data_IF_172970469642
#
_entry.id   IF_172970469642
#
_cell.length_a   1.000
_cell.length_b   1.000
_cell.length_c   1.000
_cell.angle_alpha   90.00
_cell.angle_beta   90.00
_cell.angle_gamma   90.00
#
_symmetry.space_group_name_H-M   'P 1'
#
loop_
_entity.id
_entity.type
_entity.pdbx_description
1 polymer ?
#
# COMPACT_ATOMS: atom_id res chain seq x y z
N UNK A 1 -6.15 -19.66 -63.44
CA UNK A 1 -6.77 -20.90 -62.98
C UNK A 1 -5.93 -20.23 -61.46
N UNK A 2 -7.14 -21.00 -60.47
CA UNK A 2 -7.59 -19.89 -59.44
C UNK A 2 -6.68 -19.43 -58.18
N UNK A 3 -7.91 -18.52 -58.51
CA UNK A 3 -7.11 -17.66 -57.24
C UNK A 3 -8.73 -17.97 -56.08
N UNK A 4 -7.78 -18.60 -54.93
CA UNK A 4 -8.98 -18.46 -53.85
C UNK A 4 -8.87 -17.73 -52.76
N UNK A 5 -10.11 -16.81 -52.37
CA UNK A 5 -10.34 -16.63 -51.52
C UNK A 5 -10.21 -16.79 -50.09
N UNK A 6 -9.66 -16.32 -49.13
CA UNK A 6 -9.78 -16.20 -47.71
C UNK A 6 -9.40 -14.82 -47.33
N UNK A 7 -10.61 -13.72 -47.33
CA UNK A 7 -11.22 -12.86 -46.50
C UNK A 7 -12.05 -12.34 -46.49
N UNK A 8 -12.90 -13.22 -44.97
CA UNK A 8 -13.40 -12.80 -44.34
C UNK A 8 -13.67 -13.55 -42.69
N UNK A 9 -13.42 -13.17 -41.85
CA UNK A 9 -13.92 -13.20 -40.34
C UNK A 9 -13.19 -12.56 -39.34
N UNK A 10 -13.33 -11.15 -39.51
CA UNK A 10 -12.93 -10.52 -37.88
C UNK A 10 -13.37 -8.89 -37.74
N UNK A 11 -14.65 -9.42 -37.94
CA UNK A 11 -15.81 -7.90 -37.67
C UNK A 11 -16.80 -8.28 -36.55
N UNK A 12 -16.96 -9.12 -35.84
CA UNK A 12 -18.22 -8.98 -34.88
C UNK A 12 -18.17 -9.05 -33.39
N UNK A 13 -16.99 -8.59 -32.57
CA UNK A 13 -16.53 -8.83 -31.16
C UNK A 13 -16.98 -7.33 -30.61
N UNK A 14 -17.65 -6.66 -30.99
CA UNK A 14 -17.75 -5.09 -29.59
C UNK A 14 -18.85 -4.33 -30.08
N UNK A 15 -19.76 -4.90 -29.29
CA UNK A 15 -20.74 -3.57 -28.65
C UNK A 15 -21.27 -4.25 -27.29
N UNK A 16 -20.21 -4.16 -26.08
CA UNK A 16 -21.11 -4.87 -24.90
C UNK A 16 -20.48 -3.82 -23.19
N UNK A 17 -19.83 -2.48 -23.74
CA UNK A 17 -19.15 -1.90 -22.85
C UNK A 17 -19.91 -0.49 -23.09
N UNK A 18 -20.65 -0.18 -23.74
CA UNK A 18 -21.19 0.81 -23.46
C UNK A 18 -22.81 0.58 -23.00
N UNK A 19 -23.04 -0.37 -22.25
CA UNK A 19 -24.36 -0.34 -21.84
C UNK A 19 -24.09 -0.75 -20.09
N UNK A 20 -22.92 -0.66 -19.74
CA UNK A 20 -23.50 -1.06 -18.27
C UNK A 20 -23.05 0.89 -17.50
N UNK A 21 -22.34 1.62 -18.30
CA UNK A 21 -21.82 3.29 -18.07
C UNK A 21 -23.42 3.55 -17.67
N UNK A 22 -24.37 3.55 -18.51
CA UNK A 22 -25.52 3.88 -19.11
C UNK A 22 -26.74 3.43 -17.54
N UNK A 23 -26.35 2.56 -16.80
CA UNK A 23 -27.55 2.02 -15.44
C UNK A 23 -26.81 2.42 -14.52
N UNK A 24 -26.16 3.27 -13.95
CA UNK A 24 -26.52 4.06 -12.64
C UNK A 24 -26.20 5.19 -12.36
N UNK A 25 -26.65 6.03 -13.49
CA UNK A 25 -27.17 7.47 -13.63
C UNK A 25 -28.96 7.60 -13.66
N UNK A 26 -29.70 7.07 -13.46
CA UNK A 26 -30.53 6.81 -13.42
C UNK A 26 -31.30 6.43 -11.64
N UNK A 27 -31.05 7.51 -10.37
CA UNK A 27 -31.58 7.25 -9.18
C UNK A 27 -30.84 8.57 -8.16
N UNK A 28 -30.86 9.72 -8.90
CA UNK A 28 -30.81 10.81 -7.33
C UNK A 28 -31.95 11.87 -8.58
N UNK A 29 -32.72 12.49 -7.66
CA UNK A 29 -33.87 13.37 -8.50
C UNK A 29 -32.41 15.11 -8.86
N UNK A 30 -32.56 15.40 -10.08
CA UNK A 30 -31.64 16.09 -10.09
C UNK A 30 -32.75 17.52 -9.16
N UNK A 31 -32.17 17.98 -8.22
CA UNK A 31 -33.08 19.47 -7.92
C UNK A 31 -32.10 20.35 -8.24
N UNK A 32 -32.35 21.52 -9.12
CA UNK A 32 -31.51 22.30 -9.45
C UNK A 32 -31.04 23.37 -8.41
N UNK A 33 -29.36 23.80 -8.13
CA UNK A 33 -29.48 24.42 -6.92
C UNK A 33 -30.19 26.11 -6.61
N UNK A 34 -30.89 26.01 -5.88
CA UNK A 34 -31.38 27.35 -5.72
C UNK A 34 -30.36 28.53 -5.59
N UNK A 35 -30.09 29.48 -6.34
CA UNK A 35 -29.31 30.46 -6.12
C UNK A 35 -29.07 31.36 -5.45
N UNK A 36 -29.92 31.04 -4.18
CA UNK A 36 -30.05 32.10 -2.76
C UNK A 36 -28.58 31.57 -2.08
N UNK A 37 -28.32 30.30 -1.83
CA UNK A 37 -27.59 29.67 -1.22
C UNK A 37 -25.87 29.88 -1.01
N UNK A 38 -25.63 30.45 -2.26
CA UNK A 38 -24.07 30.83 -2.06
C UNK A 38 -23.74 32.44 -1.68
N UNK A 39 -24.39 32.95 -0.82
CA UNK A 39 -24.57 34.24 -0.31
C UNK A 39 -23.87 34.17 1.08
N UNK A 40 -23.74 32.81 1.90
CA UNK A 40 -23.63 33.03 3.45
C UNK A 40 -22.12 32.59 3.50
N UNK A 41 -21.00 32.84 2.82
CA UNK A 41 -19.94 31.86 2.64
C UNK A 41 -18.51 33.16 2.61
N UNK A 42 -19.13 34.59 2.43
CA UNK A 42 -18.55 35.65 2.60
C UNK A 42 -18.38 36.18 3.78
N UNK A 43 -17.51 36.98 4.57
CA UNK A 43 -17.23 37.53 5.49
C UNK A 43 -17.93 38.65 5.67
N UNK A 44 -18.14 39.14 6.53
CA UNK A 44 -19.37 40.80 5.68
C UNK A 44 -18.34 41.95 5.91
N UNK A 45 -18.71 42.65 4.64
CA UNK A 45 -17.98 44.01 4.28
C UNK A 45 -17.96 44.59 5.40
N UNK A 46 -17.07 45.34 6.11
CA UNK A 46 -16.85 46.43 6.77
C UNK A 46 -17.06 47.85 5.91
N UNK A 47 -18.00 48.23 6.15
CA UNK A 47 -18.79 49.62 5.16
C UNK A 47 -18.92 50.74 6.63
N UNK A 48 -18.01 51.49 6.92
CA UNK A 48 -18.37 52.64 7.58
C UNK A 48 -17.91 54.02 7.57
N UNK A 49 -19.09 54.72 6.38
CA UNK A 49 -18.52 55.76 6.29
C UNK A 49 -18.63 56.93 7.85
N UNK A 50 -17.59 57.68 7.87
CA UNK A 50 -17.69 58.47 8.73
C UNK A 50 -16.74 59.75 8.31
N UNK A 51 -16.85 60.75 7.64
CA UNK A 51 -15.89 62.12 7.84
C UNK A 51 -16.33 63.22 9.17
N UNK A 52 -14.70 63.39 9.63
CA UNK A 52 -14.84 64.25 10.36
C UNK A 52 -13.49 64.74 10.27
N UNK A 53 -13.15 65.76 10.47
CA UNK A 53 -11.81 66.75 10.02
C UNK A 53 -10.99 66.93 11.29
N UNK A 54 -9.44 67.10 10.26
CA UNK A 54 -8.44 67.91 10.66
C UNK A 54 -8.05 67.80 12.03
N UNK A 55 -6.48 67.89 12.66
CA UNK A 55 -5.61 68.77 12.59
C UNK A 55 -4.38 67.70 12.61
N UNK A 56 -3.32 68.90 12.31
CA UNK A 56 -1.87 68.10 12.36
C UNK A 56 -1.54 67.99 13.15
N UNK A 57 -0.27 66.78 13.02
CA UNK A 57 0.59 66.00 13.73
C UNK A 57 1.37 64.78 13.11
N UNK A 58 2.62 65.52 12.69
CA UNK A 58 3.29 64.38 11.93
C UNK A 58 3.97 63.52 12.82
N UNK A 59 2.89 62.41 13.01
CA UNK A 59 3.72 60.97 13.77
C UNK A 59 4.04 60.20 12.32
N UNK A 60 5.92 60.22 12.20
CA UNK A 60 6.20 59.10 11.05
C UNK A 60 5.86 57.85 12.15
N UNK A 61 4.87 56.74 11.30
CA UNK A 61 4.72 55.30 11.99
C UNK A 61 6.61 54.71 11.93
N UNK A 62 6.56 54.13 12.72
CA UNK A 62 7.39 53.09 12.89
C UNK A 62 7.79 52.41 11.19
N UNK A 63 8.71 52.27 10.42
CA UNK A 63 8.56 52.05 9.46
C UNK A 63 9.60 50.18 9.92
N UNK A 64 8.74 49.19 10.44
CA UNK A 64 8.92 47.40 10.34
C UNK A 64 7.70 46.95 10.22
N UNK A 65 7.50 47.11 8.82
CA UNK A 65 6.58 46.34 7.73
C UNK A 65 8.07 45.22 7.04
N UNK A 66 8.47 44.05 7.49
CA UNK A 66 8.67 42.97 7.11
C UNK A 66 8.00 42.59 6.09
N UNK A 67 8.33 42.84 5.12
CA UNK A 67 7.38 42.12 4.02
C UNK A 67 7.08 40.52 4.62
N UNK A 68 6.12 39.82 4.43
CA UNK A 68 6.34 38.38 4.94
C UNK A 68 6.89 37.36 3.74
N UNK A 69 8.34 36.87 4.17
CA UNK A 69 8.86 36.18 3.20
C UNK A 69 8.34 35.70 2.21
N UNK A 70 8.23 35.41 0.68
CA UNK A 70 7.41 34.84 -0.12
C UNK A 70 7.52 33.41 0.23
N UNK A 71 6.48 32.90 0.05
CA UNK A 71 6.61 31.18 0.75
C UNK A 71 7.34 30.94 -0.31
N UNK A 72 7.98 29.94 0.25
CA UNK A 72 9.10 28.75 -0.70
C UNK A 72 8.46 27.31 -0.40
N UNK A 73 8.75 26.70 -1.69
CA UNK A 73 8.51 25.34 -2.08
C UNK A 73 9.64 24.71 -1.58
N UNK A 74 9.87 23.68 -0.60
CA UNK A 74 10.78 22.24 -0.79
C UNK A 74 10.56 21.38 -2.40
N UNK A 75 11.71 21.46 -3.14
CA UNK A 75 11.48 20.49 -4.10
C UNK A 75 12.45 18.91 -4.13
N UNK A 76 12.03 18.03 -3.57
CA UNK A 76 12.74 16.78 -3.85
C UNK A 76 12.80 15.70 -5.24
N UNK A 77 14.13 16.03 -5.79
CA UNK A 77 14.46 15.21 -7.08
C UNK A 77 14.46 13.63 -6.43
N UNK A 78 14.32 13.13 -6.71
CA UNK A 78 14.20 11.28 -7.16
C UNK A 78 15.49 10.31 -6.17
N UNK A 79 16.64 11.51 -6.48
CA UNK A 79 17.60 11.24 -5.30
C UNK A 79 17.44 11.34 -3.86
N UNK A 80 16.68 12.62 -4.11
CA UNK A 80 16.56 13.39 -2.69
C UNK A 80 15.72 12.38 -2.00
N UNK A 81 14.63 11.87 -2.60
CA UNK A 81 13.87 10.98 -2.05
C UNK A 81 14.03 9.80 -1.80
N UNK A 82 15.01 9.40 -2.78
CA UNK A 82 15.86 8.15 -2.00
C UNK A 82 16.84 7.68 -1.02
N UNK A 83 17.03 9.15 -0.62
CA UNK A 83 17.80 9.81 0.61
C UNK A 83 17.70 9.88 1.89
N UNK A 84 16.00 10.36 1.74
CA UNK A 84 15.07 10.65 2.84
C UNK A 84 14.37 9.61 3.49
N UNK A 85 13.93 8.67 2.08
CA UNK A 85 12.78 7.60 2.20
C UNK A 85 13.84 6.14 2.51
N UNK A 86 13.95 6.26 3.73
CA UNK A 86 14.29 4.85 4.38
C UNK A 86 14.01 3.91 4.58
N UNK A 87 14.00 2.95 4.63
CA UNK A 87 13.15 1.46 4.68
C UNK A 87 12.09 1.93 6.33
N UNK A 88 13.31 2.11 7.27
CA UNK A 88 12.71 2.62 8.66
C UNK A 88 11.31 3.20 8.47
N UNK A 89 11.40 4.85 7.61
CA UNK A 89 11.15 6.02 6.92
C UNK A 89 9.46 5.18 6.60
N UNK A 90 9.55 4.51 5.62
CA UNK A 90 9.04 3.58 4.70
C UNK A 90 7.69 2.84 5.37
N UNK A 91 8.41 2.23 6.52
CA UNK A 91 7.90 1.09 7.16
C UNK A 91 6.89 2.12 8.25
N UNK A 92 7.41 2.75 8.82
CA UNK A 92 6.59 3.53 9.82
C UNK A 92 5.52 4.58 9.01
N UNK A 93 5.78 4.73 7.98
CA UNK A 93 4.61 5.47 6.93
C UNK A 93 3.24 4.54 7.12
N UNK A 94 3.69 3.41 6.42
CA UNK A 94 2.63 2.70 5.77
C UNK A 94 1.68 2.23 6.87
N UNK A 95 2.81 2.10 8.40
CA UNK A 95 1.77 1.24 9.22
C UNK A 95 0.75 2.55 9.76
N UNK A 96 1.33 3.60 9.37
CA UNK A 96 0.44 4.62 10.42
C UNK A 96 -0.58 5.27 9.01
N UNK A 97 -0.26 5.17 8.10
CA UNK A 97 -1.37 4.95 6.87
C UNK A 97 -2.51 3.80 7.74
N UNK A 98 -2.46 2.59 7.51
CA UNK A 98 -3.03 1.70 7.49
C UNK A 98 -4.14 1.64 9.27
N UNK A 99 -3.13 2.19 10.31
CA UNK A 99 -3.43 2.20 11.40
C UNK A 99 -4.83 3.72 11.20
N UNK A 100 -4.42 4.87 10.63
CA UNK A 100 -5.37 5.42 9.89
C UNK A 100 -6.79 5.43 9.81
N UNK A 101 -6.55 4.61 8.52
CA UNK A 101 -8.14 4.19 8.01
C UNK A 101 -8.53 2.73 8.28
N UNK A 102 -8.10 2.37 9.55
CA UNK A 102 -8.96 1.30 10.31
C UNK A 102 -9.75 1.93 11.07
N UNK A 103 -8.60 2.90 11.75
CA UNK A 103 -9.98 4.07 12.38
C UNK A 103 -10.98 4.87 11.95
N UNK A 104 -11.23 4.53 10.90
CA UNK A 104 -11.62 5.40 9.27
C UNK A 104 -11.32 6.79 10.03
N UNK A 105 -10.01 7.47 10.19
CA UNK A 105 -9.65 8.96 10.04
C UNK A 105 -9.55 9.59 9.36
N UNK A 106 -9.04 8.30 8.09
CA UNK A 106 -8.31 9.15 6.71
C UNK A 106 -9.35 9.22 6.11
N UNK A 107 -9.09 9.77 4.87
CA UNK A 107 -10.00 10.70 3.81
C UNK A 107 -9.30 10.90 2.65
N UNK A 108 -10.44 9.51 1.92
CA UNK A 108 -9.54 8.86 0.55
C UNK A 108 -10.72 8.96 -0.30
N UNK A 109 -10.60 9.88 -1.30
CA UNK A 109 -12.03 10.31 -1.81
C UNK A 109 -10.73 9.18 -2.88
N UNK A 110 -12.58 8.77 -4.72
CA UNK A 110 -11.86 7.89 -5.29
C UNK A 110 -11.29 8.69 -6.42
N UNK A 111 -9.95 7.50 -6.80
CA UNK A 111 -8.96 7.91 -8.04
C UNK A 111 -9.11 8.27 -9.40
N UNK A 112 -8.66 9.35 -9.32
CA UNK A 112 -9.01 9.85 -10.86
C UNK A 112 -8.32 9.15 -11.93
N UNK A 113 -8.90 8.36 -12.68
CA UNK A 113 -8.04 7.82 -14.36
C UNK A 113 -8.54 8.75 -15.19
N UNK A 114 -7.44 8.82 -16.21
CA UNK A 114 -7.60 9.67 -17.21
C UNK A 114 -7.34 8.90 -18.64
N UNK A 115 -7.63 7.92 -19.34
CA UNK A 115 -7.49 7.11 -20.37
C UNK A 115 -6.70 7.89 -21.62
N UNK A 116 -5.36 7.15 -22.20
CA UNK A 116 -4.66 7.75 -22.76
C UNK A 116 -4.73 6.86 -24.34
N UNK A 117 -3.62 7.11 -24.58
CA UNK A 117 -3.52 5.96 -26.29
C UNK A 117 -3.29 4.48 -26.06
N UNK A 118 -4.13 3.40 -26.39
CA UNK A 118 -3.73 1.86 -25.96
C UNK A 118 -3.73 2.04 -24.27
N UNK A 119 -3.09 1.44 -24.04
CA UNK A 119 -3.25 1.19 -22.43
C UNK A 119 -2.26 2.42 -21.35
N UNK A 120 -2.37 3.25 -22.10
CA UNK A 120 -2.01 4.71 -21.37
C UNK A 120 -2.93 5.32 -20.62
N UNK A 121 -2.58 5.36 -19.41
CA UNK A 121 -3.34 6.03 -18.39
C UNK A 121 -2.97 7.31 -17.55
N UNK A 122 -3.02 8.35 -17.13
CA UNK A 122 -2.94 8.90 -16.50
C UNK A 122 -3.91 9.28 -15.31
N UNK A 123 -3.60 9.32 -14.00
CA UNK A 123 -4.04 9.13 -12.62
C UNK A 123 -3.59 10.30 -12.02
N UNK A 124 -4.28 10.60 -10.86
CA UNK A 124 -4.48 11.62 -10.15
C UNK A 124 -4.96 10.86 -8.70
N UNK A 125 -4.48 10.90 -7.67
CA UNK A 125 -4.37 10.64 -6.18
C UNK A 125 -4.55 11.50 -5.22
N UNK A 126 -5.27 11.39 -4.14
CA UNK A 126 -5.70 12.62 -3.42
C UNK A 126 -5.80 11.90 -1.89
N UNK A 127 -5.44 12.38 -1.02
CA UNK A 127 -5.30 11.77 0.31
C UNK A 127 -5.12 12.94 1.27
N UNK A 128 -5.52 12.34 2.52
CA UNK A 128 -5.40 13.31 4.02
C UNK A 128 -5.06 11.57 5.16
N UNK A 129 -4.77 11.94 5.85
CA UNK A 129 -4.29 10.55 6.90
C UNK A 129 -5.80 10.65 8.09
N UNK A 130 -5.83 11.82 8.28
CA UNK A 130 -6.43 12.74 9.22
C UNK A 130 -7.51 14.03 8.51
N UNK A 131 -8.22 14.70 8.30
CA UNK A 131 -8.95 16.15 8.56
C UNK A 131 -7.74 17.19 9.02
N UNK A 132 -7.08 17.31 10.10
CA UNK A 132 -6.20 18.67 10.36
C UNK A 132 -4.73 17.99 9.77
N UNK A 133 -4.43 16.70 9.04
CA UNK A 133 -3.04 16.50 8.24
C UNK A 133 -3.25 17.16 7.01
N UNK A 134 -2.00 17.38 6.55
CA UNK A 134 -1.24 17.48 5.32
C UNK A 134 -2.45 17.33 4.06
N UNK A 135 -2.72 17.64 3.44
CA UNK A 135 -3.26 17.33 2.39
C UNK A 135 -2.57 16.76 1.09
N UNK A 136 -1.85 15.58 0.32
CA UNK A 136 -1.27 14.83 -0.73
C UNK A 136 -2.19 14.82 -2.11
N UNK A 137 -1.61 15.28 -2.77
CA UNK A 137 -1.78 14.69 -4.14
C UNK A 137 -0.64 14.04 -5.10
N UNK A 138 -1.45 13.10 -5.70
CA UNK A 138 0.23 12.39 -6.15
C UNK A 138 -0.29 12.36 -7.91
N UNK A 139 -0.55 13.04 -9.14
CA UNK A 139 -0.20 13.54 -10.37
C UNK A 139 0.47 12.49 -11.14
N UNK A 140 0.37 11.55 -11.72
CA UNK A 140 1.01 10.97 -12.59
C UNK A 140 0.66 9.92 -14.14
N UNK A 141 1.57 9.23 -14.61
CA UNK A 141 1.10 8.53 -15.88
C UNK A 141 1.71 7.15 -15.74
N UNK A 142 1.28 5.71 -16.24
CA UNK A 142 1.50 5.07 -16.75
C UNK A 142 1.80 4.71 -18.11
N UNK A 143 3.15 4.73 -18.68
CA UNK A 143 3.51 4.05 -19.69
C UNK A 143 4.09 3.24 -20.35
N UNK A 144 3.68 2.03 -20.82
CA UNK A 144 4.14 1.27 -20.86
C UNK A 144 4.97 1.12 -21.57
N UNK A 145 5.20 0.90 -22.85
CA UNK A 145 5.95 1.65 -23.93
C UNK A 145 7.17 2.40 -23.63
N UNK A 146 7.32 3.01 -22.15
CA UNK A 146 8.66 3.67 -21.72
C UNK A 146 9.84 2.65 -21.32
N UNK A 147 9.24 1.71 -20.95
CA UNK A 147 10.37 0.09 -21.18
C UNK A 147 11.33 0.09 -22.33
N UNK A 148 10.82 -0.14 -23.38
CA UNK A 148 11.27 0.40 -24.81
C UNK A 148 12.21 1.25 -24.93
N UNK A 149 12.26 2.62 -24.80
CA UNK A 149 12.97 3.81 -24.67
C UNK A 149 13.59 3.83 -23.21
N UNK A 150 14.16 2.76 -22.49
CA UNK A 150 14.97 2.94 -21.17
C UNK A 150 14.12 4.27 -19.95
N UNK A 151 13.01 4.38 -19.95
CA UNK A 151 12.47 5.00 -19.33
C UNK A 151 11.42 4.60 -18.09
N UNK A 152 11.25 5.07 -17.26
CA UNK A 152 10.69 4.27 -16.52
C UNK A 152 8.87 4.43 -17.06
N UNK A 153 8.17 3.18 -16.69
CA UNK A 153 6.42 2.75 -16.77
C UNK A 153 6.05 3.36 -16.33
N UNK A 154 6.56 3.97 -15.20
CA UNK A 154 5.54 5.07 -14.35
C UNK A 154 6.36 6.43 -13.68
N UNK A 155 5.81 7.51 -14.45
CA UNK A 155 6.54 8.93 -13.87
C UNK A 155 4.97 9.43 -13.16
N UNK A 156 5.80 9.78 -11.85
CA UNK A 156 4.74 11.25 -10.74
C UNK A 156 5.29 12.08 -10.29
N UNK A 157 4.69 13.25 -9.70
CA UNK A 157 5.05 13.84 -8.82
C UNK A 157 3.44 14.19 -8.19
N UNK A 158 4.73 14.58 -6.37
CA UNK A 158 3.47 14.09 -5.38
C UNK A 158 3.50 15.68 -4.58
N UNK A 159 2.70 16.58 -4.34
CA UNK A 159 2.63 17.82 -4.13
C UNK A 159 2.16 17.78 -2.43
N UNK A 160 2.51 18.24 -1.55
CA UNK A 160 2.21 18.07 0.03
C UNK A 160 1.25 20.09 0.34
N UNK A 161 0.53 20.20 0.62
CA UNK A 161 -0.09 21.56 1.57
C UNK A 161 -0.05 21.47 2.41
N UNK A 162 0.23 22.30 2.98
CA UNK A 162 0.33 23.28 4.42
C UNK A 162 -0.89 22.83 4.76
N UNK A 163 -1.62 22.01 6.23
CA UNK A 163 -2.98 21.53 6.71
C UNK A 163 -3.64 22.89 7.17
N UNK A 164 -2.79 24.31 7.54
CA UNK A 164 -3.68 25.32 8.42
C UNK A 164 -3.87 26.22 7.03
N UNK A 165 -2.98 26.84 5.94
CA UNK A 165 -3.02 27.82 4.80
C UNK A 165 -3.18 27.36 3.92
N UNK A 166 -3.36 25.43 3.03
CA UNK A 166 -3.43 25.17 2.47
C UNK A 166 -2.11 25.59 0.85
N UNK A 167 -1.20 26.46 1.21
CA UNK A 167 -0.05 26.58 0.47
C UNK A 167 0.57 25.59 0.41
N UNK A 168 1.37 25.49 -0.82
CA UNK A 168 1.90 24.04 -1.23
C UNK A 168 3.40 24.20 -0.30
N UNK A 169 3.65 23.11 0.20
CA UNK A 169 5.22 23.05 0.68
C UNK A 169 6.07 22.27 0.53
N UNK A 170 5.74 20.96 -0.24
CA UNK A 170 6.57 20.45 -0.89
C UNK A 170 6.20 20.15 -2.13
N UNK A 171 6.95 19.26 -3.21
CA UNK A 171 6.54 18.66 -4.68
C UNK A 171 8.20 18.45 -4.44
N UNK A 172 8.12 17.01 -4.79
CA UNK A 172 8.74 15.51 -5.13
C UNK A 172 8.49 14.57 -6.18
N UNK A 173 9.48 14.43 -6.49
CA UNK A 173 9.56 12.97 -7.07
C UNK A 173 8.73 11.62 -6.83
N UNK A 174 7.62 10.84 -7.57
CA UNK A 174 7.23 10.41 -6.88
C UNK A 174 7.28 8.90 -8.07
N UNK A 175 8.42 8.47 -8.63
CA UNK A 175 8.82 7.27 -8.52
C UNK A 175 9.60 6.14 -7.45
N UNK A 176 10.62 6.70 -6.73
CA UNK A 176 10.91 6.14 -6.05
C UNK A 176 10.34 5.84 -4.25
N UNK A 177 9.20 6.97 -4.36
CA UNK A 177 8.37 7.05 -3.33
C UNK A 177 7.11 5.81 -3.55
N UNK A 178 6.93 5.74 -5.06
CA UNK A 178 5.94 4.61 -4.79
C UNK A 178 6.29 3.19 -5.03
N UNK A 179 7.51 3.39 -5.58
CA UNK A 179 8.44 1.67 -5.12
C UNK A 179 8.84 1.28 -3.93
N UNK A 180 9.44 2.26 -2.70
CA UNK A 180 9.01 1.56 -2.19
C UNK A 180 8.08 1.77 -0.74
N UNK A 181 6.95 3.07 -0.74
CA UNK A 181 5.97 2.73 0.09
C UNK A 181 5.42 1.29 -0.33
N UNK A 182 5.03 1.03 -1.55
CA UNK A 182 4.28 -0.55 -1.83
C UNK A 182 4.86 -1.65 -1.62
N UNK A 183 6.39 -1.70 -1.57
CA UNK A 183 7.34 -2.74 -0.61
C UNK A 183 6.94 -2.53 0.87
N UNK A 184 7.04 -1.37 1.63
CA UNK A 184 6.69 -1.39 2.65
C UNK A 184 5.38 -1.74 3.20
N UNK A 185 4.70 -1.19 2.41
CA UNK A 185 3.15 -1.54 3.08
C UNK A 185 2.95 -3.52 3.06
N UNK A 186 3.61 -4.00 1.94
CA UNK A 186 3.71 -5.42 2.20
C UNK A 186 4.60 -5.94 3.59
N UNK A 187 6.03 -5.01 3.84
CA UNK A 187 6.58 -5.69 5.12
C UNK A 187 5.56 -5.37 6.23
N UNK A 188 4.85 -4.32 6.15
CA UNK A 188 3.59 -4.39 7.20
C UNK A 188 2.56 -5.22 7.27
N UNK A 189 2.07 -5.64 6.21
CA UNK A 189 1.16 -7.16 5.87
C UNK A 189 1.97 -8.27 6.40
N UNK A 190 3.15 -8.48 5.92
CA UNK A 190 4.07 -9.84 6.31
C UNK A 190 3.84 -9.58 7.49
N UNK A 191 4.77 -8.53 8.69
CA UNK A 191 4.70 -8.35 10.20
C UNK A 191 3.27 -9.25 10.74
N UNK A 192 1.92 -8.29 10.61
CA UNK A 192 1.07 -8.67 10.97
C UNK A 192 -0.27 -9.65 10.41
N UNK A 193 0.20 -10.53 8.99
CA UNK A 193 -0.52 -11.46 8.64
C UNK A 193 0.37 -13.00 8.70
N UNK A 194 1.31 -12.84 8.77
CA UNK A 194 1.99 -14.45 8.81
C UNK A 194 3.15 -14.36 9.97
N UNK A 195 3.12 -15.51 10.64
CA UNK A 195 3.37 -15.71 11.95
C UNK A 195 4.53 -17.08 11.74
N UNK A 196 5.46 -17.98 12.08
CA UNK A 196 6.07 -19.19 12.86
C UNK A 196 4.78 -20.35 12.88
N UNK A 197 4.25 -19.55 13.49
CA UNK A 197 2.84 -20.63 14.51
C UNK A 197 1.91 -21.24 13.26
N UNK A 198 2.03 -20.15 12.54
CA UNK A 198 0.95 -20.77 11.44
C UNK A 198 0.77 -21.47 10.65
N UNK A 199 1.86 -22.09 10.25
CA UNK A 199 2.58 -23.16 9.53
C UNK A 199 2.55 -24.42 9.44
N UNK A 200 2.07 -24.55 10.55
CA UNK A 200 1.34 -26.07 11.05
C UNK A 200 2.63 -27.40 10.97
N UNK A 201 3.36 -26.93 11.57
CA UNK A 201 4.55 -27.71 12.01
C UNK A 201 4.59 -27.49 13.13
N UNK A 202 5.23 -28.67 13.36
CA UNK A 202 5.46 -29.00 15.20
C UNK A 202 6.68 -28.15 15.66
N UNK A 203 6.59 -27.36 16.69
CA UNK A 203 7.44 -26.09 17.14
C UNK A 203 8.43 -26.64 18.09
N UNK A 204 9.82 -26.76 17.66
CA UNK A 204 10.83 -27.21 18.45
C UNK A 204 10.55 -25.68 19.27
N UNK A 205 10.43 -25.68 20.44
CA UNK A 205 10.58 -24.37 21.15
C UNK A 205 11.87 -24.29 21.87
N UNK A 206 12.91 -23.33 21.57
CA UNK A 206 14.16 -22.86 22.08
C UNK A 206 13.93 -22.32 23.00
N UNK A 207 13.88 -22.73 23.88
CA UNK A 207 13.82 -22.37 25.61
C UNK A 207 14.33 -20.88 25.83
N UNK A 208 15.25 -20.43 25.23
CA UNK A 208 16.17 -19.95 25.64
C UNK A 208 15.62 -18.12 24.77
N UNK A 209 14.34 -17.32 25.30
CA UNK A 209 13.85 -15.94 25.18
C UNK A 209 14.53 -15.15 24.07
N UNK A 210 14.88 -15.73 23.14
CA UNK A 210 15.99 -15.42 21.92
C UNK A 210 14.32 -15.71 20.38
N UNK A 211 13.77 -14.81 20.13
CA UNK A 211 13.17 -15.04 19.08
C UNK A 211 12.96 -15.98 18.69
N UNK A 212 11.43 -16.47 18.20
CA UNK A 212 11.14 -17.67 17.75
C UNK A 212 11.64 -17.72 16.43
N UNK A 213 12.35 -19.14 16.38
CA UNK A 213 13.74 -19.53 15.79
C UNK A 213 13.38 -20.19 14.17
N UNK A 214 13.41 -19.71 13.21
CA UNK A 214 12.80 -21.12 12.31
C UNK A 214 13.54 -22.34 12.61
N UNK A 215 12.89 -23.25 11.87
CA UNK A 215 13.04 -24.61 11.90
C UNK A 215 13.80 -24.89 11.17
N UNK A 216 15.46 -25.29 11.63
CA UNK A 216 17.14 -26.08 11.26
C UNK A 216 17.97 -24.51 11.45
N UNK A 217 17.12 -23.19 12.27
CA UNK A 217 18.09 -22.42 12.06
C UNK A 217 18.47 -21.76 10.65
N UNK A 218 17.09 -21.69 10.10
CA UNK A 218 17.60 -21.16 8.59
C UNK A 218 16.79 -19.44 8.09
N UNK A 219 15.74 -19.28 9.07
CA UNK A 219 14.68 -18.20 9.05
C UNK A 219 13.84 -18.66 8.06
N UNK A 220 13.46 -17.10 7.68
CA UNK A 220 12.13 -16.84 6.44
C UNK A 220 12.41 -17.50 5.37
N UNK A 221 11.91 -18.62 4.77
CA UNK A 221 12.08 -18.43 3.32
C UNK A 221 11.08 -17.15 2.50
N UNK A 222 11.22 -16.99 1.24
CA UNK A 222 10.85 -15.77 0.47
C UNK A 222 10.95 -16.54 -0.87
N UNK A 223 10.00 -16.38 -1.54
CA UNK A 223 9.36 -16.46 -3.20
C UNK A 223 9.65 -15.22 -3.25
N UNK A 224 10.03 -14.89 -4.57
CA UNK A 224 9.58 -13.57 -5.44
C UNK A 224 9.66 -14.03 -6.80
N UNK A 225 8.43 -13.52 -7.67
CA UNK A 225 8.03 -13.64 -8.60
C UNK A 225 7.93 -12.62 -9.78
N UNK A 226 9.10 -12.49 -10.51
CA UNK A 226 9.17 -11.40 -10.97
C UNK A 226 10.71 -10.63 -10.95
N UNK A 227 10.99 -9.96 -11.93
CA UNK A 227 12.47 -9.29 -11.73
C UNK A 227 11.76 -7.82 -12.03
N UNK A 228 11.38 -7.04 -12.36
CA UNK A 228 10.68 -5.56 -11.77
C UNK A 228 11.27 -4.46 -10.46
N UNK A 229 11.16 -3.59 -10.68
CA UNK A 229 11.68 -2.74 -9.55
C UNK A 229 11.03 -3.11 -8.04
N UNK A 230 9.58 -3.45 -8.32
CA UNK A 230 8.58 -3.89 -7.16
C UNK A 230 9.86 -5.41 -6.60
N UNK A 231 9.93 -6.49 -7.28
CA UNK A 231 10.93 -7.70 -6.97
C UNK A 231 11.83 -7.57 -6.23
N UNK A 232 12.90 -6.57 -6.86
CA UNK A 232 14.11 -6.04 -5.79
C UNK A 232 13.33 -5.17 -4.81
N UNK A 233 12.21 -4.49 -4.47
CA UNK A 233 12.01 -3.33 -3.06
C UNK A 233 11.58 -4.31 -2.31
N UNK A 234 11.14 -5.28 -3.11
CA UNK A 234 9.79 -6.27 -2.05
C UNK A 234 11.02 -7.29 -1.20
N UNK A 235 12.00 -7.88 -1.68
CA UNK A 235 13.09 -8.85 -1.70
C UNK A 235 14.24 -7.49 -0.62
N UNK A 236 13.95 -6.68 -0.65
CA UNK A 236 15.25 -5.39 0.22
C UNK A 236 13.98 -5.12 1.77
N UNK A 237 12.42 -5.38 1.63
CA UNK A 237 11.52 -5.08 2.52
C UNK A 237 11.81 -6.35 3.15
N UNK A 238 11.57 -6.79 2.64
CA UNK A 238 11.54 -8.84 3.32
C UNK A 238 12.98 -8.55 4.58
N UNK A 239 13.68 -8.66 4.27
CA UNK A 239 14.77 -8.79 4.77
C UNK A 239 15.14 -7.16 5.78
N UNK A 240 14.58 -6.33 5.68
CA UNK A 240 14.38 -5.38 6.73
C UNK A 240 13.54 -5.48 7.56
N UNK A 241 13.05 -6.58 7.46
CA UNK A 241 11.91 -6.64 8.54
C UNK A 241 12.39 -7.23 9.85
N UNK A 242 10.77 -7.61 10.80
CA UNK A 242 11.37 -8.03 12.01
C UNK A 242 11.81 -9.56 12.08
N UNK A 243 11.34 -10.34 10.68
CA UNK A 243 11.60 -11.61 10.28
C UNK A 243 13.07 -12.02 10.02
N UNK A 244 14.24 -12.98 10.56
CA UNK A 244 15.45 -13.26 10.23
C UNK A 244 14.61 -14.31 8.60
N UNK A 245 15.13 -13.48 7.80
CA UNK A 245 15.19 -13.96 6.17
C UNK A 245 16.10 -15.06 5.55
N UNK A 246 16.34 -16.54 6.09
CA UNK A 246 16.79 -17.50 5.44
C UNK A 246 17.43 -18.11 3.93
N UNK A 247 16.21 -17.73 3.27
CA UNK A 247 16.35 -17.51 1.95
C UNK A 247 15.46 -17.09 1.28
N UNK A 248 16.34 -16.77 0.04
CA UNK A 248 15.36 -15.71 -0.93
C UNK A 248 15.81 -16.91 -2.65
N UNK A 249 14.32 -17.07 -2.94
CA UNK A 249 14.38 -17.81 -4.57
C UNK A 249 13.49 -16.56 -5.34
N UNK A 250 13.81 -16.25 -6.43
CA UNK A 250 13.37 -15.82 -7.29
C UNK A 250 13.46 -16.45 -9.02
N UNK A 251 12.56 -16.56 -9.07
CA UNK A 251 11.48 -16.89 -10.55
C UNK A 251 10.87 -15.69 -11.28
N UNK A 252 11.48 -15.46 -12.38
CA UNK A 252 11.37 -14.73 -13.55
C UNK A 252 10.85 -15.55 -15.12
N UNK A 253 9.60 -14.72 -15.62
CA UNK A 253 9.39 -15.29 -17.34
C UNK A 253 10.86 -14.70 -18.27
N UNK A 254 11.46 -13.39 -17.97
CA UNK A 254 12.68 -13.01 -18.34
C UNK A 254 13.48 -12.98 -17.74
N UNK A 255 14.79 -14.15 -18.27
CA UNK A 255 16.01 -14.39 -17.29
C UNK A 255 17.16 -13.82 -17.02
N UNK A 256 17.01 -12.47 -18.50
CA UNK A 256 18.12 -11.66 -18.34
C UNK A 256 17.87 -10.52 -17.59
N UNK A 257 16.15 -9.86 -17.34
CA UNK A 257 16.08 -9.29 -15.98
C UNK A 257 16.19 -10.10 -14.92
N UNK A 258 16.23 -11.27 -14.87
CA UNK A 258 16.58 -11.58 -13.70
C UNK A 258 17.59 -11.90 -12.85
N UNK A 259 18.63 -12.23 -14.61
CA UNK A 259 20.18 -12.50 -14.16
C UNK A 259 20.48 -10.98 -13.30
N UNK A 260 20.13 -9.60 -14.81
CA UNK A 260 20.59 -8.37 -13.97
C UNK A 260 19.99 -8.15 -12.23
N UNK A 261 18.66 -8.21 -12.09
CA UNK A 261 18.38 -8.31 -10.58
C UNK A 261 19.29 -9.21 -9.34
N UNK A 262 19.53 -10.28 -10.05
CA UNK A 262 20.69 -10.78 -8.99
C UNK A 262 22.26 -10.76 -9.01
N UNK A 263 22.44 -9.66 -10.10
CA UNK A 263 23.92 -9.25 -10.00
C UNK A 263 23.79 -7.73 -9.37
N UNK A 264 22.64 -7.05 -9.04
CA UNK A 264 22.29 -6.14 -8.46
C UNK A 264 22.37 -6.18 -7.11
N UNK A 265 21.42 -7.79 -6.63
CA UNK A 265 21.20 -7.83 -4.77
C UNK A 265 22.70 -8.40 -4.65
N UNK A 266 23.30 -8.84 -5.54
CA UNK A 266 24.65 -8.71 -4.72
C UNK A 266 25.50 -7.68 -3.94
N UNK A 267 25.15 -6.83 -4.76
CA UNK A 267 25.94 -5.43 -4.38
C UNK A 267 25.10 -4.26 -3.23
N UNK A 268 23.81 -4.59 -3.99
CA UNK A 268 22.84 -3.99 -2.91
C UNK A 268 22.36 -4.16 -1.58
N UNK A 269 22.29 -5.46 -1.68
CA UNK A 269 21.75 -6.06 -0.11
C UNK A 269 22.15 -5.71 1.44
N UNK A 270 21.81 -5.89 1.94
CA UNK A 270 22.47 -5.55 3.39
C UNK A 270 22.93 -6.45 3.87
N UNK A 271 23.71 -6.26 4.95
CA UNK A 271 25.29 -7.22 5.18
C UNK A 271 24.09 -8.25 6.36
N UNK A 272 25.01 -9.55 5.81
CA UNK A 272 24.28 -11.01 6.46
C UNK A 272 22.48 -11.09 5.79
N UNK A 273 22.15 -10.49 4.70
CA UNK A 273 21.11 -10.89 4.07
C UNK A 273 21.56 -12.37 3.29
N UNK A 274 20.67 -13.04 3.06
CA UNK A 274 21.33 -14.16 2.01
C UNK A 274 21.50 -14.01 0.90
N UNK A 275 21.68 -15.32 -0.16
CA UNK A 275 21.65 -14.71 -1.51
C UNK A 275 20.25 -14.93 -2.17
N UNK A 276 20.27 -14.31 -3.29
CA UNK A 276 18.75 -14.99 -4.07
C UNK A 276 19.27 -15.39 -4.58
N UNK A 277 18.45 -16.81 -5.39
CA UNK A 277 18.63 -17.56 -5.89
C UNK A 277 17.82 -17.86 -6.82
N UNK A 278 18.38 -17.83 -7.87
CA UNK A 278 17.58 -17.54 -9.14
C UNK A 278 17.29 -19.13 -9.77
N UNK A 279 16.17 -19.47 -9.82
CA UNK A 279 15.41 -20.70 -10.24
C UNK A 279 14.92 -20.74 -11.35
N UNK A 280 14.14 -21.85 -12.09
CA UNK A 280 14.08 -21.79 -13.42
C UNK A 280 12.35 -22.08 -13.65
N UNK A 281 11.55 -22.31 -12.32
CA UNK A 281 10.38 -22.23 -12.60
C UNK A 281 9.56 -21.51 -11.32
N UNK A 282 8.68 -21.17 -11.63
CA UNK A 282 7.82 -20.59 -9.91
C UNK A 282 7.23 -21.23 -9.08
N UNK A 283 7.19 -22.81 -9.85
CA UNK A 283 7.09 -23.89 -8.75
C UNK A 283 8.03 -24.03 -7.62
N UNK A 284 9.08 -24.03 -8.14
CA UNK A 284 10.43 -24.12 -7.74
C UNK A 284 10.47 -22.63 -6.34
N UNK A 285 10.27 -21.68 -6.83
CA UNK A 285 10.33 -20.39 -6.21
C UNK A 285 9.78 -20.79 -4.93
N UNK A 286 8.26 -21.28 -5.14
CA UNK A 286 7.16 -21.61 -4.06
C UNK A 286 7.43 -22.20 -3.14
N UNK A 287 8.30 -23.42 -3.58
CA UNK A 287 8.63 -25.02 -2.84
C UNK A 287 9.04 -24.64 -1.65
N UNK A 288 8.36 -25.23 -0.37
CA UNK A 288 8.98 -24.67 1.10
C UNK A 288 8.82 -23.11 1.24
N UNK A 289 8.32 -21.81 0.59
CA UNK A 289 8.34 -20.74 0.32
C UNK A 289 6.88 -20.32 1.83
N UNK A 290 7.45 -19.74 2.95
CA UNK A 290 6.56 -19.39 3.89
C UNK A 290 5.93 -17.75 3.21
N UNK A 291 6.66 -16.65 2.95
CA UNK A 291 6.19 -15.65 1.87
C UNK A 291 6.28 -15.87 0.39
N UNK A 292 5.16 -15.61 -0.48
CA UNK A 292 5.69 -15.58 -1.75
C UNK A 292 5.24 -14.28 -2.37
N UNK A 293 5.73 -13.55 -2.39
CA UNK A 293 5.77 -12.38 -3.50
C UNK A 293 5.30 -12.26 -4.82
N UNK A 294 4.57 -11.71 -5.42
CA UNK A 294 4.16 -12.16 -6.58
C UNK A 294 4.17 -10.30 -7.23
N UNK A 295 5.04 -10.47 -7.93
CA UNK A 295 5.01 -8.51 -8.73
C UNK A 295 5.66 -8.76 -10.37
N UNK A 296 4.76 -9.46 -10.56
CA UNK A 296 4.27 -9.29 -12.25
C UNK A 296 3.45 -8.59 -12.76
N UNK A 297 3.84 -8.25 -14.52
CA UNK A 297 2.65 -7.13 -15.14
C UNK A 297 2.11 -8.17 -15.63
N UNK A 298 1.88 -9.72 -15.03
CA UNK A 298 0.82 -10.99 -15.77
C UNK A 298 -1.04 -10.50 -16.18
N UNK A 299 -1.85 -10.53 -16.84
CA UNK A 299 -2.74 -10.38 -16.62
C UNK A 299 -3.60 -12.02 -16.32
N UNK A 300 -2.70 -13.11 -16.62
CA UNK A 300 -3.26 -14.37 -16.05
C UNK A 300 -2.50 -15.10 -14.65
N UNK A 301 -3.16 -15.63 -14.33
CA UNK A 301 -2.83 -16.51 -12.79
C UNK A 301 -1.18 -16.80 -13.04
N UNK A 302 -0.11 -16.86 -12.33
CA UNK A 302 1.18 -17.45 -12.93
C UNK A 302 1.98 -18.35 -11.39
N UNK A 303 0.54 -18.37 -10.14
CA UNK A 303 0.81 -19.58 -9.62
C UNK A 303 -0.52 -20.39 -9.72
N UNK A 304 0.24 -21.48 -8.94
CA UNK A 304 -0.85 -22.84 -9.23
C UNK A 304 -0.83 -22.74 -7.42
N UNK A 305 -2.46 -23.19 -7.30
CA UNK A 305 -2.99 -23.14 -5.50
C UNK A 305 -2.25 -24.56 -5.02
N UNK A 306 -1.85 -25.21 -5.61
CA UNK A 306 -0.75 -26.59 -5.03
C UNK A 306 0.72 -26.27 -4.97
N UNK A 307 1.20 -25.34 -5.52
CA UNK A 307 2.09 -25.23 -5.32
C UNK A 307 2.96 -24.47 -4.14
N UNK A 308 1.66 -23.90 -3.42
CA UNK A 308 1.83 -22.88 -2.23
C UNK A 308 1.24 -23.57 -1.18
N UNK A 309 2.33 -23.69 -0.11
CA UNK A 309 1.80 -24.32 0.99
C UNK A 309 0.98 -23.86 2.10
N UNK A 310 0.66 -24.80 2.81
CA UNK A 310 -0.59 -23.91 4.29
C UNK A 310 0.34 -23.71 5.02
N UNK A 311 -0.58 -22.32 6.00
CA UNK A 311 0.37 -21.17 6.64
C UNK A 311 0.74 -20.35 5.63
N UNK A 312 0.87 -20.37 4.55
CA UNK A 312 2.24 -19.29 3.54
C UNK A 312 1.21 -18.29 3.85
N UNK A 313 2.04 -17.02 3.46
CA UNK A 313 1.45 -15.68 3.30
C UNK A 313 1.72 -15.01 2.11
N UNK A 314 0.93 -14.56 0.92
CA UNK A 314 0.47 -14.67 -0.50
C UNK A 314 0.78 -13.11 -0.21
N UNK A 315 1.67 -12.51 -1.34
CA UNK A 315 1.80 -10.97 -1.30
C UNK A 315 1.37 -10.73 -2.89
N UNK A 316 0.38 -9.90 -3.39
CA UNK A 316 -0.09 -9.84 -4.76
C UNK A 316 -0.12 -8.03 -4.83
N UNK A 317 0.70 -8.03 -6.36
CA UNK A 317 1.45 -6.77 -6.27
C UNK A 317 0.67 -6.30 -7.74
N UNK A 318 1.16 -7.08 -8.56
CA UNK A 318 1.04 -6.76 -9.88
C UNK A 318 -0.98 -6.60 -10.40
N UNK A 319 -1.56 -7.10 -9.42
CA UNK A 319 -2.93 -6.95 -9.55
C UNK A 319 -3.76 -5.71 -9.49
N UNK A 320 -3.39 -4.98 -9.92
CA UNK A 320 -3.69 -3.33 -9.49
C UNK A 320 -4.65 -3.14 -10.56
N UNK A 321 -5.50 -3.57 -11.24
CA UNK A 321 -6.34 -3.17 -12.11
C UNK A 321 -7.21 -4.68 -12.54
N UNK A 322 -8.12 -4.65 -12.82
CA UNK A 322 -9.24 -5.72 -12.94
C UNK A 322 -8.92 -6.51 -13.73
N UNK A 323 -8.55 -6.32 -14.82
CA UNK A 323 -7.73 -7.18 -15.91
C UNK A 323 -6.65 -7.40 -15.44
N UNK A 324 -5.79 -8.00 -14.56
CA UNK A 324 -4.83 -8.35 -14.31
C UNK A 324 -5.02 -9.26 -12.94
N UNK A 325 -4.53 -10.44 -13.22
CA UNK A 325 -5.07 -11.48 -11.73
C UNK A 325 -3.12 -12.36 -12.09
N UNK A 326 -2.59 -11.96 -10.88
CA UNK A 326 -1.59 -12.72 -10.89
C UNK A 326 -2.00 -14.40 -10.03
N UNK A 327 -2.74 -14.08 -9.19
CA UNK A 327 -3.07 -15.44 -8.14
C UNK A 327 -4.73 -15.94 -8.76
N UNK A 328 -4.69 -17.16 -8.91
CA UNK A 328 -5.65 -17.92 -9.47
C UNK A 328 -7.16 -17.86 -8.35
N UNK A 329 -8.31 -17.81 -8.83
CA UNK A 329 -9.22 -18.21 -8.13
C UNK A 329 -9.69 -18.94 -7.07
N UNK A 330 -8.86 -20.45 -7.49
CA UNK A 330 -9.08 -21.73 -6.33
C UNK A 330 -8.33 -21.78 -5.36
N UNK A 331 -7.15 -20.61 -5.64
CA UNK A 331 -5.96 -20.63 -4.62
C UNK A 331 -6.91 -19.39 -3.56
N UNK A 332 -7.46 -18.25 -3.96
CA UNK A 332 -8.75 -17.37 -3.36
C UNK A 332 -9.57 -17.80 -2.49
N UNK A 333 -10.07 -18.91 -3.44
CA UNK A 333 -11.03 -19.69 -2.46
C UNK A 333 -10.80 -20.26 -1.48
N UNK A 334 -9.38 -20.59 -1.24
CA UNK A 334 -8.77 -21.13 -0.17
C UNK A 334 -7.99 -20.16 1.52
N UNK A 335 -7.88 -19.27 0.76
CA UNK A 335 -7.42 -17.59 1.27
C UNK A 335 -8.31 -17.00 2.58
N UNK A 336 -7.38 -16.62 3.48
CA UNK A 336 -7.77 -15.49 4.09
C UNK A 336 -7.29 -14.39 3.38
N UNK A 337 -8.55 -13.77 3.03
CA UNK A 337 -8.07 -12.25 2.22
C UNK A 337 -7.86 -10.81 2.70
N UNK A 338 -6.95 -10.64 2.55
CA UNK A 338 -6.56 -9.39 3.34
C UNK A 338 -6.22 -8.16 2.17
N UNK A 339 -6.58 -6.95 2.35
CA UNK A 339 -6.73 -5.52 1.29
C UNK A 339 -6.52 -4.67 1.92
N UNK A 340 -5.51 -3.53 1.13
CA UNK A 340 -5.41 -2.25 2.03
C UNK A 340 -6.93 -1.35 1.85
N UNK A 341 -7.40 -1.40 1.17
CA UNK A 341 -8.71 -0.23 1.11
C UNK A 341 -10.04 -1.62 0.29
N UNK A 342 -10.78 -1.90 0.80
CA UNK A 342 -11.72 -2.92 0.37
C UNK A 342 -12.70 -2.60 -0.70
N UNK A 343 -12.95 -1.01 -0.48
CA UNK A 343 -13.52 -0.62 -1.49
C UNK A 343 -12.60 -0.56 -2.98
N UNK A 344 -11.92 -0.20 -3.44
CA UNK A 344 -10.72 -0.36 -4.57
C UNK A 344 -10.28 -1.69 -4.13
N UNK A 345 -10.33 -2.42 -3.59
CA UNK A 345 -10.14 -3.55 -4.11
C UNK A 345 -11.39 -4.47 -4.86
N UNK A 346 -12.24 -4.36 -4.21
CA UNK A 346 -13.59 -5.24 -4.92
C UNK A 346 -13.71 -4.70 -6.57
N UNK A 347 -13.56 -3.34 -6.80
CA UNK A 347 -13.38 -2.64 -8.32
C UNK A 347 -12.48 -3.25 -8.78
N UNK A 348 -11.27 -2.98 -8.02
CA UNK A 348 -9.66 -2.85 -9.23
C UNK A 348 -8.58 -3.94 -8.92
N UNK A 349 -8.48 -4.71 -7.61
CA UNK A 349 -8.10 -5.80 -7.91
C UNK A 349 -8.08 -6.94 -8.39
N UNK A 350 -8.13 -7.63 -9.85
CA UNK A 350 -8.15 -8.10 -10.41
C UNK A 350 -8.03 -9.59 -9.89
N UNK A 351 -7.31 -10.02 -8.87
CA UNK A 351 -7.43 -11.67 -7.97
C UNK A 351 -8.96 -11.37 -7.68
N UNK A 352 -8.96 -10.39 -6.55
CA UNK A 352 -10.49 -10.28 -5.76
C UNK A 352 -11.53 -10.43 -6.68
N UNK A 353 -11.52 -9.33 -7.94
CA UNK A 353 -12.66 -9.38 -8.88
C UNK A 353 -12.93 -10.60 -9.64
N UNK A 354 -11.93 -11.40 -10.02
CA UNK A 354 -12.22 -12.61 -10.08
C UNK A 354 -12.55 -13.36 -10.02
N UNK A 355 -12.14 -13.62 -8.28
CA UNK A 355 -13.03 -14.28 -7.30
C UNK A 355 -14.40 -14.45 -7.15
N UNK A 356 -14.28 -13.01 -7.09
CA UNK A 356 -15.92 -12.92 -6.96
C UNK A 356 -16.84 -13.04 -8.19
N UNK A 357 -16.31 -13.07 -9.32
CA UNK A 357 -17.03 -13.24 -10.27
C UNK A 357 -16.56 -14.61 -10.74
N UNK A 358 -16.20 -15.76 -10.30
CA UNK A 358 -16.09 -17.12 -10.20
C UNK A 358 -16.98 -17.09 -8.82
N UNK A 359 -17.66 -16.52 -8.14
CA UNK A 359 -18.39 -17.03 -6.76
C UNK A 359 -17.65 -17.94 -5.72
N UNK A 360 -16.40 -17.55 -5.81
CA UNK A 360 -15.46 -18.51 -4.76
C UNK A 360 -15.07 -17.79 -3.21
N UNK A 361 -15.65 -16.25 -3.45
CA UNK A 361 -14.84 -15.17 -2.90
C UNK A 361 -16.30 -14.42 -2.63
N UNK A 362 -17.25 -14.04 -1.37
CA UNK A 362 -18.12 -12.99 -1.03
C UNK A 362 -17.37 -11.68 -0.31
N UNK A 363 -18.00 -10.77 -0.49
CA UNK A 363 -17.55 -9.24 -0.40
C UNK A 363 -17.26 -8.99 1.25
N UNK A 364 -18.10 -9.42 1.24
CA UNK A 364 -17.96 -9.55 3.52
C UNK A 364 -17.18 -10.34 4.46
N UNK A 365 -16.27 -10.95 3.22
CA UNK A 365 -15.25 -12.14 3.98
C UNK A 365 -13.63 -11.35 3.94
N UNK A 366 -13.64 -10.04 3.07
CA UNK A 366 -12.39 -9.24 2.78
C UNK A 366 -12.53 -8.52 4.05
N UNK A 367 -11.11 -8.43 4.42
CA UNK A 367 -10.70 -7.96 5.84
C UNK A 367 -9.88 -7.03 5.05
N UNK A 368 -9.42 -5.67 5.82
CA UNK A 368 -8.45 -4.84 5.29
C UNK A 368 -6.86 -4.68 6.28
N UNK A 369 -6.23 -4.64 6.01
CA UNK A 369 -5.25 -4.44 6.97
C UNK A 369 -4.80 -3.37 7.81
N UNK A 370 -5.78 -2.41 7.96
CA UNK A 370 -6.20 -1.34 8.35
C UNK A 370 -7.15 -1.72 9.59
N UNK A 371 -8.19 -2.77 9.57
CA UNK A 371 -8.85 -3.52 10.79
C UNK A 371 -8.20 -4.45 11.07
N UNK A 372 -7.26 -5.07 10.60
CA UNK A 372 -6.40 -5.96 11.11
C UNK A 372 -5.27 -5.49 12.32
N UNK A 373 -4.71 -4.52 11.86
CA UNK A 373 -3.77 -3.85 12.93
C UNK A 373 -4.66 -3.24 13.88
N UNK A 374 -5.80 -2.15 13.78
CA UNK A 374 -6.20 -1.81 14.82
C UNK A 374 -6.53 -3.31 15.61
N UNK A 375 -7.68 -3.78 15.65
CA UNK A 375 -7.48 -5.13 16.19
C UNK A 375 -6.65 -5.77 16.97
N UNK A 376 -5.37 -5.64 16.60
CA UNK A 376 -4.07 -6.68 17.12
C UNK A 376 -3.95 -5.67 18.24
N UNK A 377 -3.77 -3.98 17.90
CA UNK A 377 -3.52 -3.54 18.73
C UNK A 377 -4.33 -3.19 20.23
N UNK A 378 -5.47 -3.06 19.68
CA UNK A 378 -6.36 -3.56 21.00
C UNK A 378 -6.26 -4.75 22.03
N UNK A 379 -6.11 -5.79 21.47
CA UNK A 379 -5.77 -7.18 22.03
C UNK A 379 -3.93 -7.11 22.76
N UNK A 380 -2.97 -6.04 22.78
CA UNK A 380 -1.96 -6.11 23.11
C UNK A 380 -2.44 -5.00 24.42
N UNK A 381 -3.47 -3.81 24.47
CA UNK A 381 -3.62 -3.14 25.25
C UNK A 381 -4.16 -4.12 26.31
N UNK A 382 -5.13 -4.95 25.81
CA UNK A 382 -5.58 -5.81 26.93
C UNK A 382 -5.11 -6.76 27.45
N UNK A 383 -3.78 -7.34 26.99
CA UNK A 383 -2.84 -8.12 27.48
C UNK A 383 -2.00 -7.82 28.61
N UNK A 384 -1.70 -6.45 28.16
CA UNK A 384 -0.85 -5.42 29.65
C UNK A 384 -1.87 -4.97 30.55
N UNK A 385 -3.49 -4.47 30.55
CA UNK A 385 -3.85 -4.51 31.21
C UNK A 385 -3.77 -5.65 33.00
N UNK A 386 -4.28 -6.60 32.05
CA UNK A 386 -4.64 -7.75 32.74
C UNK A 386 -3.11 -8.21 33.19
N UNK A 387 -2.30 -8.26 32.66
CA UNK A 387 -0.49 -7.94 33.84
C UNK A 387 -0.41 -7.74 34.66
N UNK A 388 -1.07 -6.04 34.63
CA UNK A 388 -0.85 -5.02 35.37
C UNK A 388 -1.86 -5.53 36.48
N UNK A 389 -2.92 -5.99 36.73
CA UNK A 389 -3.59 -6.21 37.70
C UNK A 389 -2.97 -7.36 38.45
N UNK A 390 -1.97 -8.03 38.28
CA UNK A 390 -1.56 -9.74 38.84
C UNK A 390 -0.55 -9.23 39.52
N UNK A 391 0.05 -7.89 38.84
CA UNK A 391 1.23 -8.01 39.81
C UNK A 391 1.36 -6.97 41.32
N UNK A 392 -0.34 -5.98 41.39
CA UNK A 392 0.11 -5.48 42.33
C UNK A 392 -0.88 -6.15 43.87
N UNK A 393 -0.89 -7.69 43.63
CA UNK A 393 -1.50 -8.38 44.75
C UNK A 393 -0.37 -9.35 44.93
N UNK A 394 0.82 -9.00 45.42
CA UNK A 394 2.07 -10.14 46.54
C UNK A 394 1.45 -10.01 47.74
N UNK A 395 0.63 -10.28 48.45
CA UNK A 395 0.48 -11.02 49.54
C UNK A 395 -0.77 -11.82 49.54
N UNK A 396 -0.53 -12.99 49.51
CA UNK A 396 -1.29 -13.88 50.32
C UNK A 396 -1.40 -15.40 49.38
N UNK A 397 -1.09 -16.42 50.13
CA UNK A 397 -1.31 -17.49 49.89
C UNK A 397 -1.63 -18.53 49.03
N UNK A 398 -0.37 -19.52 48.71
CA UNK A 398 -1.11 -20.57 47.44
C UNK A 398 -2.43 -21.44 47.65
N UNK A 399 -3.06 -21.46 46.20
CA UNK A 399 -3.59 -22.73 46.08
C UNK A 399 -3.42 -22.99 44.82
N UNK A 400 -2.91 -23.98 44.51
CA UNK A 400 -2.94 -25.10 43.28
C UNK A 400 -4.06 -25.13 42.39
N UNK A 401 -4.35 -24.41 41.38
CA UNK A 401 -5.76 -25.17 40.83
C UNK A 401 -5.07 -25.54 39.30
N UNK A 402 -4.89 -26.49 38.97
CA UNK A 402 -4.92 -27.42 37.49
C UNK A 402 -5.94 -27.57 37.39
N UNK A 403 -6.32 -26.64 35.96
CA UNK A 403 -7.98 -26.77 35.15
C UNK A 403 -7.83 -26.13 33.85
N UNK A 404 -7.33 -27.04 33.29
CA UNK A 404 -7.52 -26.60 31.55
C UNK A 404 -8.89 -27.05 31.38
N UNK A 405 -10.02 -25.85 31.03
CA UNK A 405 -11.11 -26.06 30.65
C UNK A 405 -11.30 -25.30 29.28
N UNK A 406 -10.76 -27.43 28.68
CA UNK A 406 -10.76 -27.14 26.60
C UNK A 406 -12.78 -27.16 27.19
N UNK A 407 -13.50 -26.16 26.48
CA UNK A 407 -14.45 -26.05 26.31
C UNK A 407 -14.90 -24.30 25.19
N UNK A 408 -14.58 -25.06 23.78
CA UNK A 408 -15.50 -24.90 22.71
C UNK A 408 -15.38 -25.42 21.78
N UNK A 409 -16.46 -26.23 21.91
CA UNK A 409 -17.06 -27.04 20.84
C UNK A 409 -18.12 -26.58 20.41
N UNK A 410 -18.24 -25.05 20.00
CA UNK A 410 -19.41 -24.62 19.34
C UNK A 410 -19.80 -25.00 18.06
N UNK A 411 -20.19 -25.72 17.30
CA UNK A 411 -21.24 -25.88 15.84
C UNK A 411 -20.86 -25.01 15.21
N UNK A 412 -20.52 -25.18 13.62
CA UNK A 412 -20.26 -24.91 12.40
C UNK A 412 -18.69 -24.96 11.90
N UNK A 413 -17.95 -26.43 11.64
CA UNK A 413 -16.94 -26.19 11.17
C UNK A 413 -16.64 -25.38 9.73
N UNK A 414 -15.99 -24.53 10.42
CA UNK A 414 -15.12 -23.32 9.52
C UNK A 414 -14.22 -23.77 9.44
N UNK A 415 -13.77 -24.66 8.00
CA UNK A 415 -12.24 -24.95 7.70
C UNK A 415 -11.14 -23.76 8.12
N UNK A 416 -10.26 -22.98 8.79
CA UNK A 416 -9.37 -22.38 8.95
C UNK A 416 -8.38 -22.47 7.33
N UNK A 417 -8.80 -21.19 6.96
CA UNK A 417 -7.83 -20.61 5.59
C UNK A 417 -6.66 -21.55 5.41
N UNK A 418 -6.44 -22.29 4.25
CA UNK A 418 -5.31 -22.69 4.22
C UNK A 418 -3.60 -21.87 4.37
N UNK A 419 -4.32 -20.46 3.92
CA UNK A 419 -3.18 -19.57 3.28
C UNK A 419 -3.71 -18.52 3.65
N UNK A 420 -2.97 -17.19 3.87
CA UNK A 420 -3.38 -15.70 3.27
C UNK A 420 -2.96 -15.20 2.43
N UNK A 421 -3.57 -14.66 1.90
CA UNK A 421 -3.48 -13.65 0.49
C UNK A 421 -3.70 -12.19 1.12
N UNK A 422 -2.34 -11.40 1.08
CA UNK A 422 -2.56 -9.57 0.81
C UNK A 422 -3.00 -9.43 -0.67
N UNK A 423 -3.72 -9.01 -0.91
CA UNK A 423 -4.11 -8.59 -2.18
C UNK A 423 -3.64 -6.43 -2.53
N UNK A 424 -2.71 -6.12 -2.60
CA UNK A 424 -2.75 -4.68 -2.92
C UNK A 424 -2.94 -4.33 -3.92
N UNK A 425 -3.55 -2.81 -4.19
CA UNK A 425 -4.10 -2.39 -5.47
C UNK A 425 -3.27 -1.16 -5.46
N UNK A 426 -2.55 -0.32 -3.91
CA UNK A 426 -2.31 0.45 -3.57
C UNK A 426 -3.26 1.86 -3.68
N UNK A 427 -3.21 2.56 -2.66
CA UNK A 427 -4.05 3.89 -2.25
C UNK A 427 -3.39 5.40 -2.23
N UNK A 428 -3.76 6.24 -2.52
CA UNK A 428 -3.67 8.08 -2.25
C UNK A 428 -3.35 7.73 -0.50
N UNK A 429 -3.92 7.29 0.04
CA UNK A 429 -3.75 7.44 1.72
C UNK A 429 -1.96 7.06 1.96
N UNK A 430 -1.36 5.51 1.26
CA UNK A 430 -0.34 5.30 1.20
C UNK A 430 0.70 6.51 0.83
N UNK A 431 0.59 7.20 -0.26
CA UNK A 431 1.64 8.10 -1.01
C UNK A 431 1.57 9.30 -0.02
N UNK A 432 0.13 9.67 0.13
CA UNK A 432 0.13 10.35 1.42
C UNK A 432 0.62 10.75 2.49
N UNK A 433 1.14 9.50 3.55
CA UNK A 433 1.94 9.04 4.95
C UNK A 433 3.36 9.34 4.11
N UNK A 434 3.57 8.50 3.14
CA UNK A 434 4.81 8.45 2.50
C UNK A 434 5.27 9.95 2.09
N UNK A 435 5.08 10.35 1.65
CA UNK A 435 5.12 12.55 1.09
C UNK A 435 5.20 12.88 2.54
N UNK A 436 4.72 13.28 2.96
CA UNK A 436 4.54 13.64 4.74
C UNK A 436 5.98 13.47 5.33
N UNK A 437 6.15 11.90 5.84
CA UNK A 437 7.51 11.31 6.07
C UNK A 437 8.40 11.36 5.33
N UNK A 438 8.92 11.48 4.40
CA UNK A 438 9.70 11.69 3.40
C UNK A 438 10.02 13.69 3.40
N UNK A 439 8.94 14.00 3.03
CA UNK A 439 9.38 15.92 3.49
C UNK A 439 9.39 16.11 5.12
N UNK A 440 9.21 15.45 5.79
CA UNK A 440 9.98 15.53 7.27
C UNK A 440 11.36 15.45 7.91
N UNK A 441 11.54 14.01 7.01
CA UNK A 441 12.96 13.37 6.87
C UNK A 441 13.68 13.88 5.78
N UNK A 442 13.48 14.88 4.92
CA UNK A 442 14.53 15.63 4.00
C UNK A 442 14.72 16.70 4.64
N UNK A 443 13.90 17.40 5.66
CA UNK A 443 13.94 18.95 6.34
C UNK A 443 15.31 18.70 7.37
N UNK A 444 14.64 17.56 8.03
CA UNK A 444 15.34 17.16 9.26
C UNK A 444 17.32 17.37 8.64
N UNK A 445 17.24 16.39 7.70
CA UNK A 445 18.51 16.03 7.02
C UNK A 445 19.24 17.33 6.15
N UNK A 446 18.27 18.33 5.95
CA UNK A 446 18.74 19.42 5.14
C UNK A 446 18.87 19.45 3.49
N UNK A 447 17.95 18.19 3.36
CA UNK A 447 17.77 18.04 1.57
C UNK A 447 16.97 18.60 1.19
N UNK A 448 16.91 18.75 -0.57
CA UNK A 448 16.53 18.78 -1.40
C UNK A 448 16.53 20.95 -1.83
N UNK A 449 15.53 21.09 -2.43
CA UNK A 449 16.09 22.44 -3.39
C UNK A 449 14.91 23.39 -2.79
N UNK A 450 15.04 24.52 -1.70
CA UNK A 450 14.02 25.29 -1.41
C UNK A 450 14.04 26.09 -3.20
N UNK A 451 12.49 26.71 -3.21
CA UNK A 451 12.24 27.17 -4.28
C UNK A 451 10.93 28.35 -4.07
N UNK A 452 11.40 29.22 -4.90
CA UNK A 452 10.14 30.54 -4.80
C UNK A 452 8.55 30.33 -4.93
N UNK A 453 8.00 30.62 -3.91
CA UNK A 453 6.43 30.26 -4.80
C UNK A 453 5.59 31.47 -5.54
#
# INVERSE_FOLDING_TARGET
>A
MPVSNHAMIFVTAMPRLAASAAKIAVLLPLCPPDPASFSSLMPPRIGGDSRAANRDGAVTPPRSSEEPAAPTLLYLSESDVRAAFTADVAHASQHAAFIALGRGEALLPARLLLPGRGDDVAFCYAARAEASAPAVSKFGSVHAGNVDAGLPAVHALVTVLDPTTGVPTCVMAGTTLTTRRTAAASAVAMEALWSPDSSGRDDVRVADGAGVGARDGTGVHVAIVGSGVQAEAHALCAVGGEHTVGRIRLAARDRASADELVARWHTTRPEGAPDMELVDTVEQACADADVIAVCTTSTTPVLEATWVRDGALVISVGSFSAERSEVPSDLVAQARVVVDDRETALADNGCVVAALMAGVLETGSVETLGEVLVRDAAHADDDDAERHVWNDDSSNNGVTNHGAADSDAGAHGERRPRVTLYASVGIGLQDAAAAVAVQEAAQRAGVGTPLPL
#
